data_IF_599279710535
#
_entry.id   IF_599279710535
#
_cell.length_a   1.000
_cell.length_b   1.000
_cell.length_c   1.000
_cell.angle_alpha   90.00
_cell.angle_beta   90.00
_cell.angle_gamma   90.00
#
_symmetry.space_group_name_H-M   'P 1'
#
loop_
_entity.id
_entity.type
_entity.pdbx_description
1 polymer ?
#
# COMPACT_ATOMS: atom_id res chain seq x y z
N UNK A 1 -21.78 4.78 13.31
CA UNK A 1 -20.45 4.72 13.69
C UNK A 1 -19.84 5.54 15.12
N UNK A 2 -20.93 6.59 15.55
CA UNK A 2 -20.16 7.55 16.59
C UNK A 2 -19.42 6.57 17.78
N UNK A 3 -20.57 5.16 18.09
CA UNK A 3 -20.15 4.69 19.15
C UNK A 3 -18.51 3.64 18.84
N UNK A 4 -18.49 3.33 17.66
CA UNK A 4 -17.36 2.44 17.49
C UNK A 4 -16.38 3.07 17.72
N UNK A 5 -16.49 4.71 17.48
CA UNK A 5 -14.71 5.73 17.02
C UNK A 5 -14.58 5.79 18.40
N UNK A 6 -15.41 5.47 19.39
CA UNK A 6 -15.10 5.72 20.89
C UNK A 6 -13.85 5.04 21.19
N UNK A 7 -13.68 3.69 20.44
CA UNK A 7 -13.08 2.75 20.97
C UNK A 7 -11.63 2.62 20.25
N UNK A 8 -11.78 3.54 19.55
CA UNK A 8 -10.13 3.78 18.69
C UNK A 8 -9.03 4.46 19.48
N UNK A 9 -7.85 3.87 20.31
CA UNK A 9 -6.87 4.81 21.21
C UNK A 9 -6.76 6.09 20.35
N UNK A 10 -6.63 7.50 21.08
CA UNK A 10 -6.21 8.62 20.37
C UNK A 10 -4.76 8.39 19.88
N UNK A 11 -4.27 8.15 20.54
CA UNK A 11 -2.80 7.40 19.40
C UNK A 11 -3.04 6.66 17.83
N UNK A 12 -3.46 5.90 18.13
CA UNK A 12 -4.02 5.26 16.70
C UNK A 12 -4.70 6.15 16.09
N UNK A 13 -6.09 6.98 16.20
CA UNK A 13 -6.48 7.78 15.64
C UNK A 13 -5.73 9.19 14.80
N UNK A 14 -4.43 9.50 16.09
CA UNK A 14 -3.32 10.56 15.27
C UNK A 14 -2.72 9.67 14.45
N UNK A 15 -2.32 8.10 14.21
CA UNK A 15 -1.66 7.94 13.15
C UNK A 15 -2.70 7.80 11.59
N UNK A 16 -4.25 7.61 11.94
CA UNK A 16 -5.07 7.72 10.94
C UNK A 16 -5.09 8.98 10.32
N UNK A 17 -5.58 9.92 11.34
CA UNK A 17 -5.46 11.45 10.57
C UNK A 17 -3.79 11.64 9.71
N UNK A 18 -2.83 11.43 10.46
CA UNK A 18 -1.63 12.07 9.77
C UNK A 18 -1.50 11.30 8.82
N UNK A 19 -1.94 10.05 8.75
CA UNK A 19 -1.39 9.09 7.50
C UNK A 19 -2.57 9.69 5.92
N UNK A 20 -3.55 10.57 6.22
CA UNK A 20 -4.73 11.10 5.54
C UNK A 20 -3.48 12.74 4.89
N UNK A 21 -2.89 13.09 5.78
CA UNK A 21 -2.49 14.46 5.73
C UNK A 21 -0.82 14.06 4.93
N UNK A 22 -0.39 12.78 5.41
CA UNK A 22 0.84 12.48 5.00
C UNK A 22 0.61 12.04 3.40
N UNK A 23 -0.34 11.44 3.34
CA UNK A 23 -0.89 10.81 1.92
C UNK A 23 -1.05 12.09 1.15
N UNK A 24 -2.10 13.06 1.47
CA UNK A 24 -2.17 14.25 1.00
C UNK A 24 -1.18 14.93 0.22
N UNK A 25 -0.32 15.37 1.26
CA UNK A 25 1.21 16.57 1.10
C UNK A 25 2.08 15.54 0.05
N UNK A 26 1.99 13.55 0.07
CA UNK A 26 3.37 13.28 -1.06
C UNK A 26 2.36 13.25 -2.22
N UNK A 27 1.01 12.89 -2.15
CA UNK A 27 0.53 12.94 -3.91
C UNK A 27 0.29 14.13 -4.14
N UNK A 28 0.07 15.18 -3.38
CA UNK A 28 0.27 16.56 -4.16
C UNK A 28 1.57 16.69 -5.04
N UNK A 29 2.51 16.40 -4.62
CA UNK A 29 3.93 16.55 -4.38
C UNK A 29 4.67 15.47 -5.51
N UNK A 30 5.15 14.36 -4.77
CA UNK A 30 5.85 13.13 -5.95
C UNK A 30 5.79 13.19 -7.23
N UNK A 31 3.96 12.80 -7.65
CA UNK A 31 3.41 13.12 -8.99
C UNK A 31 3.92 13.77 -9.73
N UNK A 32 4.03 14.83 -9.21
CA UNK A 32 4.85 16.34 -10.04
C UNK A 32 6.61 16.39 -10.05
N UNK A 33 7.06 15.42 -9.29
CA UNK A 33 8.35 15.67 -9.57
C UNK A 33 9.02 14.90 -10.61
N UNK A 34 8.29 14.31 -11.29
CA UNK A 34 8.71 13.37 -12.22
C UNK A 34 8.68 15.04 -13.39
N UNK A 35 7.55 16.04 -13.32
CA UNK A 35 7.11 16.66 -14.43
C UNK A 35 7.99 17.90 -13.95
N UNK A 36 8.68 18.27 -12.91
CA UNK A 36 9.11 19.08 -12.55
C UNK A 36 10.81 19.38 -12.71
N UNK A 37 11.26 17.72 -12.86
CA UNK A 37 12.75 17.28 -12.89
C UNK A 37 12.55 17.52 -14.73
N UNK A 38 11.84 17.17 -15.50
CA UNK A 38 12.09 17.11 -17.11
C UNK A 38 11.64 18.53 -17.22
N UNK A 39 10.56 19.43 -16.57
CA UNK A 39 10.30 20.72 -17.36
C UNK A 39 11.14 21.66 -17.16
N UNK A 40 11.63 21.99 -15.61
CA UNK A 40 12.14 23.14 -14.90
C UNK A 40 14.04 22.50 -14.57
N UNK A 41 13.91 21.50 -14.37
CA UNK A 41 15.75 21.12 -14.21
C UNK A 41 16.26 20.36 -15.66
N UNK A 42 15.26 20.47 -16.59
CA UNK A 42 15.84 19.89 -18.11
C UNK A 42 16.24 18.76 -17.98
N UNK A 43 16.20 17.54 -16.86
CA UNK A 43 16.19 16.27 -16.95
C UNK A 43 15.67 15.41 -17.71
N UNK A 44 16.60 14.86 -18.61
CA UNK A 44 15.83 13.59 -19.24
C UNK A 44 14.86 12.78 -18.83
N UNK A 45 14.31 12.52 -19.35
CA UNK A 45 12.98 11.41 -19.06
C UNK A 45 13.23 10.10 -18.30
N UNK A 46 14.37 9.34 -19.05
CA UNK A 46 15.13 8.13 -18.54
C UNK A 46 16.05 8.57 -16.93
N UNK A 47 16.32 9.51 -17.04
CA UNK A 47 17.59 9.93 -15.87
C UNK A 47 16.33 10.24 -14.39
N UNK A 48 14.96 10.77 -14.99
CA UNK A 48 13.79 11.08 -14.27
C UNK A 48 13.02 10.02 -13.91
N UNK A 49 12.73 9.01 -14.80
CA UNK A 49 12.73 7.49 -14.38
C UNK A 49 13.22 7.12 -13.34
N UNK A 50 14.48 7.07 -14.08
CA UNK A 50 15.52 6.23 -12.66
C UNK A 50 15.94 6.61 -11.50
N UNK A 51 15.44 8.44 -10.98
CA UNK A 51 14.81 8.95 -9.82
C UNK A 51 14.03 8.59 -9.27
N UNK A 52 13.03 8.53 -10.02
CA UNK A 52 11.88 7.95 -9.00
C UNK A 52 11.71 6.72 -8.96
N UNK A 53 12.00 5.64 -9.58
CA UNK A 53 12.18 4.32 -9.50
C UNK A 53 13.01 3.80 -8.25
N UNK A 54 14.09 4.76 -8.11
CA UNK A 54 15.36 4.25 -6.56
C UNK A 54 14.50 4.79 -5.49
N UNK A 55 12.98 5.15 -5.36
CA UNK A 55 12.33 5.11 -4.19
C UNK A 55 11.70 3.75 -3.81
N UNK A 56 11.12 3.37 -4.80
CA UNK A 56 10.34 1.92 -5.27
C UNK A 56 11.97 0.82 -4.68
N UNK A 57 12.71 1.10 -5.11
CA UNK A 57 13.93 -0.09 -5.47
C UNK A 57 14.19 0.03 -3.84
N UNK A 58 14.72 0.88 -3.18
CA UNK A 58 14.78 0.74 -2.04
C UNK A 58 14.23 0.30 -0.84
N UNK A 59 12.48 0.76 -1.41
CA UNK A 59 11.24 0.66 -0.27
C UNK A 59 11.12 -0.86 -0.22
N UNK A 60 11.36 -1.25 -1.16
CA UNK A 60 11.18 -3.05 -1.11
C UNK A 60 11.63 -3.53 0.03
N UNK A 61 13.15 -3.40 -0.31
CA UNK A 61 13.86 -4.03 1.33
C UNK A 61 14.44 -3.66 2.13
N UNK A 62 13.92 -1.80 2.20
CA UNK A 62 13.94 -1.01 3.44
C UNK A 62 12.65 -1.76 4.70
N UNK A 63 11.31 -2.09 3.65
CA UNK A 63 10.45 -2.20 4.65
C UNK A 63 10.33 -3.33 5.65
N UNK A 64 10.95 -4.27 5.36
CA UNK A 64 11.74 -5.53 5.99
C UNK A 64 12.53 -4.65 7.09
N UNK A 65 13.65 -4.47 6.78
CA UNK A 65 14.29 -3.66 7.62
C UNK A 65 13.89 -2.45 8.76
N UNK A 66 12.60 -1.67 8.44
CA UNK A 66 12.33 -1.06 9.44
C UNK A 66 11.59 -1.47 10.49
N UNK A 67 10.64 -2.55 9.63
CA UNK A 67 10.08 -3.06 10.22
C UNK A 67 10.82 -4.04 11.52
N UNK A 68 11.47 -4.98 11.15
CA UNK A 68 12.33 -5.53 12.52
C UNK A 68 13.05 -4.53 13.74
N UNK A 69 13.55 -3.43 12.70
CA UNK A 69 14.35 -2.32 13.72
C UNK A 69 12.70 -1.76 14.72
N UNK A 70 11.63 -1.81 14.20
CA UNK A 70 10.27 -1.19 14.87
C UNK A 70 10.29 -2.07 15.81
N UNK A 71 10.37 -3.23 16.03
CA UNK A 71 10.35 -4.63 16.95
C UNK A 71 11.47 -4.85 17.81
N UNK A 72 12.55 -4.02 17.46
CA UNK A 72 13.43 -4.23 18.30
C UNK A 72 13.87 -2.80 19.62
N UNK A 73 13.94 -1.89 18.79
CA UNK A 73 14.13 -0.64 19.42
C UNK A 73 12.68 0.22 19.76
N UNK A 74 11.36 -0.27 19.30
CA UNK A 74 10.33 0.11 19.53
C UNK A 74 9.45 1.46 18.71
N UNK A 75 8.36 1.04 18.77
CA UNK A 75 7.47 2.04 17.76
C UNK A 75 7.71 3.37 17.41
N UNK A 76 7.55 3.70 18.76
CA UNK A 76 7.74 5.50 18.84
C UNK A 76 9.14 6.02 18.11
N UNK A 77 10.05 5.28 18.82
CA UNK A 77 11.50 5.97 17.66
C UNK A 77 11.44 5.93 16.50
N UNK A 78 11.27 4.28 16.15
CA UNK A 78 11.22 4.84 14.22
C UNK A 78 10.18 5.42 13.67
N UNK A 79 9.34 5.34 14.07
CA UNK A 79 8.33 6.83 13.50
C UNK A 79 8.81 7.52 13.28
N UNK A 80 9.27 8.10 14.69
CA UNK A 80 9.37 9.93 14.95
C UNK A 80 10.69 9.62 13.69
N UNK A 81 11.68 9.26 14.24
CA UNK A 81 13.19 9.41 13.21
C UNK A 81 12.68 9.36 12.20
N UNK A 82 11.77 8.05 11.78
CA UNK A 82 11.40 8.36 9.59
C UNK A 82 10.54 9.36 9.32
N UNK A 83 9.91 9.94 10.27
CA UNK A 83 9.39 11.36 9.94
C UNK A 83 10.32 12.75 10.15
N UNK A 84 11.28 12.71 11.00
CA UNK A 84 12.19 13.90 10.90
C UNK A 84 13.25 13.67 9.49
N UNK A 85 13.37 12.32 9.59
CA UNK A 85 14.35 12.37 7.85
C UNK A 85 13.29 12.46 7.16
N UNK A 86 12.23 12.51 7.12
CA UNK A 86 11.10 13.00 5.63
C UNK A 86 10.98 14.12 5.61
N UNK A 87 10.48 14.97 6.79
CA UNK A 87 11.46 16.62 6.28
C UNK A 87 12.37 16.84 6.15
N UNK A 88 13.29 16.29 6.33
CA UNK A 88 14.58 17.11 5.10
C UNK A 88 14.81 16.71 4.26
N UNK A 89 13.91 15.58 3.58
CA UNK A 89 14.18 14.73 2.41
C UNK A 89 12.84 15.92 1.47
N UNK A 90 12.08 16.24 2.21
CA UNK A 90 11.23 17.48 1.35
C UNK A 90 11.18 18.44 1.47
N UNK A 91 12.16 18.98 2.39
CA UNK A 91 13.10 20.57 2.61
C UNK A 91 14.13 20.11 1.37
N UNK A 92 15.15 19.24 1.27
CA UNK A 92 16.07 18.87 0.63
C UNK A 92 15.47 18.79 -1.11
N UNK A 93 14.25 18.93 -1.60
CA UNK A 93 13.79 18.61 -2.96
C UNK A 93 13.29 20.18 -2.93
N UNK A 94 12.87 20.91 -2.14
CA UNK A 94 12.61 22.28 -2.58
C UNK A 94 14.13 23.20 -3.05
N UNK A 95 14.73 22.69 -1.96
CA UNK A 95 16.75 23.36 -2.39
C UNK A 95 17.63 22.67 -3.78
N UNK A 96 16.93 21.26 -3.89
CA UNK A 96 17.82 20.75 -4.70
C UNK A 96 18.43 21.68 -6.38
N UNK A 97 19.29 21.21 -6.91
CA UNK A 97 19.41 21.55 -8.06
C UNK A 97 20.59 20.43 -8.87
N UNK A 98 20.91 19.22 -8.35
CA UNK A 98 21.90 18.64 -8.68
C UNK A 98 21.25 17.30 -9.46
N UNK A 99 21.25 16.37 -10.22
CA UNK A 99 20.53 15.22 -10.04
C UNK A 99 20.86 13.96 -9.26
N UNK A 100 22.07 14.26 -9.14
CA UNK A 100 22.56 13.09 -7.87
C UNK A 100 21.47 13.34 -6.29
N UNK A 101 21.43 14.67 -6.22
CA UNK A 101 20.53 15.34 -5.09
C UNK A 101 19.22 14.64 -4.63
N UNK A 102 18.70 14.78 -5.97
CA UNK A 102 17.43 14.06 -6.31
C UNK A 102 17.40 12.04 -6.40
N UNK A 103 18.58 11.44 -6.75
CA UNK A 103 18.45 10.36 -6.48
C UNK A 103 18.56 10.04 -4.97
N UNK A 104 19.32 11.32 -4.08
CA UNK A 104 19.92 10.80 -2.68
C UNK A 104 18.51 10.77 -2.19
N UNK A 105 17.76 11.65 -2.38
CA UNK A 105 16.66 12.50 -1.59
C UNK A 105 15.43 11.19 -2.19
N UNK A 106 15.48 11.05 -3.06
CA UNK A 106 14.21 9.57 -3.52
C UNK A 106 14.38 8.66 -3.24
N UNK A 107 15.70 8.10 -2.82
CA UNK A 107 15.76 6.51 -2.37
C UNK A 107 15.75 6.64 -0.96
N UNK A 108 15.84 8.20 0.15
CA UNK A 108 15.65 8.43 1.05
C UNK A 108 13.94 8.43 1.75
N UNK A 109 13.31 8.85 0.66
CA UNK A 109 12.09 9.11 0.10
C UNK A 109 11.18 7.61 0.52
N UNK A 110 12.24 6.52 -0.52
CA UNK A 110 11.56 5.37 -0.12
C UNK A 110 11.59 4.68 1.02
N UNK A 111 13.07 4.87 1.66
CA UNK A 111 13.67 4.47 3.08
C UNK A 111 12.08 4.84 4.09
N UNK A 112 12.03 6.16 4.25
CA UNK A 112 10.82 6.65 5.35
C UNK A 112 9.96 6.14 5.06
N UNK A 113 9.27 5.93 3.99
CA UNK A 113 8.23 5.59 3.76
C UNK A 113 7.95 4.18 4.38
N UNK A 114 8.93 3.31 4.05
CA UNK A 114 9.48 1.83 4.06
C UNK A 114 9.44 1.98 5.94
N UNK A 115 9.88 2.89 6.44
CA UNK A 115 10.10 2.63 8.01
C UNK A 115 8.54 2.85 8.90
N UNK A 116 7.98 3.86 7.84
CA UNK A 116 7.41 4.56 8.60
C UNK A 116 5.94 3.22 8.65
N UNK A 117 5.46 2.99 7.19
CA UNK A 117 4.13 2.00 7.13
C UNK A 117 3.95 0.95 7.86
N UNK A 118 5.31 -0.19 7.60
CA UNK A 118 4.56 -1.31 8.68
C UNK A 118 4.72 -1.20 10.29
N UNK A 119 5.56 0.20 10.42
CA UNK A 119 5.65 -0.10 11.97
C UNK A 119 4.49 1.03 12.44
N UNK A 120 3.89 1.41 11.79
CA UNK A 120 2.13 2.33 11.66
C UNK A 120 1.12 1.15 12.10
N UNK A 121 1.28 0.56 11.28
CA UNK A 121 0.44 -1.07 11.09
C UNK A 121 0.87 -1.66 12.25
N UNK A 122 1.72 -2.05 12.71
CA UNK A 122 2.06 -2.74 14.29
C UNK A 122 1.49 -1.79 15.14
N UNK A 123 2.17 -0.99 14.98
CA UNK A 123 1.07 0.16 16.65
C UNK A 123 0.23 0.05 16.24
N UNK A 124 -0.49 0.27 15.28
CA UNK A 124 -2.67 0.32 15.23
C UNK A 124 -2.70 -1.28 15.83
N UNK A 125 -2.05 -2.42 15.42
CA UNK A 125 -2.05 -3.52 16.16
C UNK A 125 -2.41 -3.77 17.83
N UNK A 126 -1.65 -2.82 17.93
CA UNK A 126 -0.69 -3.13 19.17
C UNK A 126 -1.89 -2.57 20.26
N UNK A 127 -2.09 -1.38 20.15
CA UNK A 127 -2.95 -0.74 20.62
C UNK A 127 -4.81 -0.77 20.65
N UNK A 128 -4.71 -2.11 19.73
CA UNK A 128 -6.17 -2.49 18.93
C UNK A 128 -7.17 -3.61 19.16
N UNK A 129 -7.82 -3.46 20.00
CA UNK A 129 -8.51 -5.29 20.41
C UNK A 129 -8.71 -5.54 19.45
N UNK A 130 -8.70 -7.05 19.21
CA UNK A 130 -8.79 -7.69 17.70
C UNK A 130 -9.87 -7.45 17.09
N UNK A 131 -11.10 -7.58 18.02
CA UNK A 131 -12.47 -7.58 17.30
C UNK A 131 -12.84 -5.85 16.34
N UNK A 132 -11.97 -4.63 16.86
CA UNK A 132 -11.87 -3.42 16.08
C UNK A 132 -10.49 -3.15 15.35
N UNK A 133 -9.76 -4.61 14.89
CA UNK A 133 -8.43 -4.06 13.83
C UNK A 133 -8.99 -3.94 12.72
N UNK A 134 -9.84 -4.96 11.98
CA UNK A 134 -10.79 -4.48 10.94
C UNK A 134 -11.14 -2.98 10.70
N UNK A 135 -11.62 -3.11 11.61
CA UNK A 135 -12.01 -1.11 11.36
C UNK A 135 -11.00 -0.44 11.30
N UNK A 136 -9.79 -0.26 12.09
CA UNK A 136 -9.03 0.58 12.07
C UNK A 136 -8.09 0.51 11.07
N UNK A 137 -7.50 -0.45 10.57
CA UNK A 137 -6.92 -1.36 9.20
C UNK A 137 -7.78 -0.35 8.20
N UNK A 138 -8.91 -0.48 8.00
CA UNK A 138 -9.84 0.59 7.28
C UNK A 138 -9.97 1.57 7.11
N UNK A 139 -10.01 2.22 8.27
CA UNK A 139 -10.19 3.81 8.41
C UNK A 139 -8.73 4.17 8.43
N UNK A 140 -7.46 3.81 8.12
CA UNK A 140 -6.49 3.99 8.08
C UNK A 140 -6.27 4.14 6.56
N UNK A 141 -6.91 2.84 5.63
CA UNK A 141 -7.03 2.80 4.50
C UNK A 141 -7.68 3.66 3.47
N UNK A 142 -8.66 4.00 4.34
CA UNK A 142 -9.75 5.39 3.56
C UNK A 142 -8.88 6.59 4.02
N UNK A 143 -8.61 7.00 5.00
CA UNK A 143 -7.61 8.00 5.04
C UNK A 143 -6.54 8.13 4.00
N UNK A 144 -5.79 7.52 3.50
CA UNK A 144 -4.81 6.94 2.27
C UNK A 144 -5.33 7.69 0.94
N UNK A 145 -6.47 6.57 0.44
CA UNK A 145 -7.27 6.93 -0.40
C UNK A 145 -7.80 8.02 -0.66
N UNK A 146 -8.53 9.13 0.30
CA UNK A 146 -9.10 10.26 0.53
C UNK A 146 -7.41 11.39 0.66
N UNK A 147 -6.34 10.95 1.05
CA UNK A 147 -5.20 11.70 0.61
C UNK A 147 -4.59 11.89 -0.84
N UNK A 148 -4.51 10.15 -1.18
CA UNK A 148 -4.24 10.39 -2.95
C UNK A 148 -5.40 11.00 -3.71
N UNK A 149 -6.44 10.92 -3.40
CA UNK A 149 -7.62 11.96 -4.47
C UNK A 149 -7.37 13.05 -4.23
N UNK A 150 -7.49 13.94 -3.07
CA UNK A 150 -7.16 14.96 -3.20
C UNK A 150 -5.76 16.04 -3.44
N UNK A 151 -4.96 15.81 -3.24
CA UNK A 151 -3.41 15.25 -2.91
C UNK A 151 -2.95 16.12 -4.50
N UNK A 152 -3.25 15.12 -5.44
CA UNK A 152 -2.67 16.05 -6.83
C UNK A 152 -3.70 16.87 -6.94
N UNK A 153 -5.35 16.94 -7.21
CA UNK A 153 -6.00 18.29 -7.32
C UNK A 153 -5.21 19.36 -6.91
N UNK A 154 -5.34 19.90 -5.71
CA UNK A 154 -4.53 20.62 -4.93
C UNK A 154 -3.26 20.72 -5.91
N UNK A 155 -2.28 20.11 -5.99
CA UNK A 155 -0.64 20.27 -6.53
C UNK A 155 -1.25 20.71 -7.93
N UNK A 156 -1.87 20.56 -8.09
CA UNK A 156 -2.23 21.11 -9.98
C UNK A 156 -2.34 22.52 -9.98
N UNK A 157 -3.57 23.07 -8.96
CA UNK A 157 -4.35 24.04 -8.58
C UNK A 157 -3.02 25.28 -7.89
N UNK A 158 -1.89 24.68 -7.16
CA UNK A 158 -0.98 25.34 -6.65
C UNK A 158 0.29 25.57 -7.73
N UNK A 159 0.32 24.72 -8.85
CA UNK A 159 1.23 24.66 -9.94
C UNK A 159 2.55 23.64 -9.45
N UNK A 160 2.32 22.54 -8.89
CA UNK A 160 3.17 21.40 -8.42
C UNK A 160 4.00 21.02 -9.41
N UNK A 161 3.56 21.18 -10.56
CA UNK A 161 4.76 21.22 -11.71
C UNK A 161 5.79 21.69 -12.18
N UNK A 162 6.18 23.47 -11.80
CA UNK A 162 6.64 24.01 -11.95
C UNK A 162 7.81 24.73 -10.55
N UNK A 163 6.59 24.30 -9.11
CA UNK A 163 7.54 24.87 -8.19
C UNK A 163 7.87 24.13 -7.31
N UNK A 164 8.75 24.72 -6.44
CA UNK A 164 8.90 24.23 -4.93
C UNK A 164 7.98 24.00 -3.49
N UNK A 165 7.19 25.01 -3.79
CA UNK A 165 6.27 24.92 -2.57
C UNK A 165 5.46 23.65 -2.50
N UNK A 166 5.18 22.51 -3.18
CA UNK A 166 4.19 21.80 -2.71
C UNK A 166 5.40 20.69 -1.91
N UNK A 167 6.93 20.73 -2.28
CA UNK A 167 7.51 20.46 -1.16
C UNK A 167 7.88 20.89 0.05
N UNK A 168 7.38 21.88 0.34
CA UNK A 168 7.59 22.79 1.65
C UNK A 168 6.56 22.58 1.97
N UNK A 169 5.41 22.53 1.84
CA UNK A 169 3.70 22.39 2.18
C UNK A 169 3.60 20.85 2.76
N UNK A 170 4.12 19.75 2.11
CA UNK A 170 4.79 18.42 2.86
C UNK A 170 5.93 18.74 3.82
N UNK A 171 6.87 19.38 3.64
CA UNK A 171 7.88 19.26 4.86
C UNK A 171 6.91 19.65 6.26
N UNK A 172 6.03 21.29 5.99
CA UNK A 172 5.30 21.66 7.09
C UNK A 172 4.78 20.25 7.93
N UNK A 173 3.87 19.68 6.87
CA UNK A 173 2.84 18.90 7.45
C UNK A 173 3.76 17.28 8.01
N UNK A 174 4.67 17.06 7.56
CA UNK A 174 5.52 16.23 7.89
C UNK A 174 5.89 16.48 9.51
N UNK A 175 6.19 17.77 9.65
CA UNK A 175 6.60 18.59 10.59
C UNK A 175 5.81 18.89 11.62
N UNK A 176 4.30 19.23 11.29
CA UNK A 176 3.71 19.20 12.45
C UNK A 176 2.73 17.96 12.63
N UNK A 177 2.64 16.27 11.62
CA UNK A 177 2.04 15.53 12.45
C UNK A 177 3.23 14.61 13.21
N UNK A 178 4.92 15.61 13.27
CA UNK A 178 6.07 14.70 14.03
C UNK A 178 5.93 15.25 15.45
N UNK A 179 5.81 16.46 15.35
CA UNK A 179 5.51 17.65 16.57
C UNK A 179 4.10 16.78 17.64
N UNK A 180 3.13 16.42 16.77
CA UNK A 180 1.97 15.95 17.55
C UNK A 180 1.93 14.52 17.55
N UNK A 181 2.45 13.41 17.05
CA UNK A 181 2.38 12.70 17.09
C UNK A 181 3.84 12.10 18.46
N UNK A 182 4.85 13.07 18.63
CA UNK A 182 5.66 13.01 19.44
C UNK A 182 4.90 13.58 20.93
N UNK A 183 3.97 14.62 20.94
CA UNK A 183 3.27 14.88 21.85
C UNK A 183 2.30 13.64 22.60
N UNK A 184 1.83 12.97 21.53
CA UNK A 184 0.88 12.15 21.81
C UNK A 184 1.90 10.50 22.35
N UNK A 185 3.09 10.36 21.76
CA UNK A 185 3.42 9.74 22.43
C UNK A 185 3.78 9.67 23.89
N UNK A 186 4.26 11.27 24.71
CA UNK A 186 4.41 11.38 25.44
C UNK A 186 3.33 11.57 26.57
N UNK A 187 2.13 11.79 26.16
CA UNK A 187 0.72 12.24 26.59
C UNK A 187 0.33 9.98 26.98
N UNK A 188 0.69 9.62 26.31
CA UNK A 188 0.10 7.95 25.97
C UNK A 188 1.29 7.08 25.70
N UNK A 189 2.26 6.84 26.67
CA UNK A 189 3.46 5.86 26.99
C UNK A 189 3.09 4.66 26.47
N UNK A 190 3.12 4.31 25.24
CA UNK A 190 3.19 2.79 24.84
C UNK A 190 4.02 1.96 25.84
N UNK A 191 3.65 1.29 26.68
CA UNK A 191 4.28 0.23 27.18
C UNK A 191 5.02 -0.79 26.39
N UNK A 192 6.46 -0.83 25.93
CA UNK A 192 6.84 -1.27 25.69
C UNK A 192 6.50 -2.54 26.99
N UNK A 193 5.30 -3.72 26.14
CA UNK A 193 5.56 -4.84 26.40
C UNK A 193 6.63 -5.47 27.33
N UNK A 194 6.99 -5.24 28.39
CA UNK A 194 8.39 -6.32 28.67
C UNK A 194 8.58 -7.61 28.09
N UNK A 195 8.78 -7.73 26.70
CA UNK A 195 9.23 -9.02 26.07
C UNK A 195 10.06 -9.63 27.29
N UNK A 196 9.47 -10.66 27.67
CA UNK A 196 10.10 -11.31 29.01
C UNK A 196 11.27 -11.86 28.23
N UNK A 197 12.53 -11.06 28.90
CA UNK A 197 13.90 -11.24 28.77
C UNK A 197 14.62 -12.68 27.49
N UNK A 198 14.05 -12.24 26.41
CA UNK A 198 14.13 -13.24 25.03
C UNK A 198 14.74 -11.95 24.66
N UNK A 199 16.16 -11.65 24.34
CA UNK A 199 16.95 -11.47 23.35
C UNK A 199 16.56 -10.58 22.20
N UNK A 200 16.55 -9.34 21.84
CA UNK A 200 16.13 -8.57 20.83
C UNK A 200 16.77 -9.86 19.47
N UNK A 201 15.27 -9.99 19.18
CA UNK A 201 15.32 -10.84 17.25
C UNK A 201 16.22 -9.86 16.30
N UNK A 202 17.36 -10.75 16.40
CA UNK A 202 18.43 -9.79 15.71
C UNK A 202 17.81 -10.42 13.67
N UNK A 203 18.15 -9.22 13.17
CA UNK A 203 17.34 -9.22 11.75
C UNK A 203 17.44 -10.77 11.12
N UNK A 204 18.80 -11.47 11.39
CA UNK A 204 19.11 -13.12 10.59
C UNK A 204 18.24 -13.91 11.56
N UNK A 205 17.98 -13.38 12.42
CA UNK A 205 17.47 -14.53 13.43
C UNK A 205 15.36 -14.29 13.16
N UNK A 206 14.93 -13.20 12.65
CA UNK A 206 13.89 -12.64 12.19
C UNK A 206 13.80 -12.98 10.46
N UNK A 207 14.70 -13.33 10.11
CA UNK A 207 14.79 -13.46 9.00
C UNK A 207 14.84 -15.24 8.47
N UNK A 208 15.11 -15.72 9.40
CA UNK A 208 15.01 -17.18 9.90
C UNK A 208 13.67 -17.64 9.52
N UNK A 209 13.31 -17.21 10.97
CA UNK A 209 11.29 -16.83 11.17
C UNK A 209 10.95 -17.28 10.59
N UNK A 210 10.68 -16.06 9.83
CA UNK A 210 10.22 -16.14 8.22
C UNK A 210 10.21 -16.85 7.24
N UNK A 211 11.49 -17.69 6.86
CA UNK A 211 11.75 -18.61 5.68
C UNK A 211 11.25 -19.80 6.40
N UNK A 212 10.74 -19.89 7.92
CA UNK A 212 10.23 -21.20 8.05
C UNK A 212 8.69 -21.03 7.88
N UNK A 213 8.09 -19.84 8.54
CA UNK A 213 6.82 -19.99 8.36
C UNK A 213 6.12 -19.95 6.54
N UNK A 214 5.54 -21.03 6.95
CA UNK A 214 5.33 -21.71 5.71
C UNK A 214 3.67 -20.82 5.22
N UNK A 215 3.04 -20.73 5.94
CA UNK A 215 1.66 -19.90 5.79
C UNK A 215 2.19 -18.54 5.64
N UNK A 216 3.21 -17.81 5.62
CA UNK A 216 3.22 -16.46 5.72
C UNK A 216 4.09 -16.88 4.22
N UNK A 217 4.75 -17.72 3.97
CA UNK A 217 5.63 -17.43 2.73
C UNK A 217 4.34 -17.55 1.18
N UNK A 218 3.75 -18.83 1.47
CA UNK A 218 2.65 -19.19 0.67
C UNK A 218 1.75 -17.53 0.18
N UNK A 219 1.27 -17.43 1.04
CA UNK A 219 0.55 -16.14 1.32
C UNK A 219 1.14 -14.69 0.49
N UNK A 220 2.54 -15.21 1.28
CA UNK A 220 3.13 -13.69 0.18
C UNK A 220 3.47 -13.70 -1.27
N UNK A 221 3.40 -15.02 -1.82
CA UNK A 221 3.87 -15.66 -3.33
C UNK A 221 2.08 -15.25 -3.83
N UNK A 222 1.15 -15.09 -3.18
CA UNK A 222 -0.41 -15.01 -3.26
C UNK A 222 -0.81 -13.60 -3.34
N UNK A 223 0.02 -13.11 -2.50
CA UNK A 223 -0.64 -11.51 -2.66
C UNK A 223 0.09 -10.65 -3.25
N UNK A 224 1.47 -11.10 -3.61
CA UNK A 224 2.92 -10.96 -5.07
C UNK A 224 1.66 -10.76 -6.05
N UNK A 225 0.98 -12.09 -6.43
CA UNK A 225 0.14 -12.06 -7.98
C UNK A 225 -1.33 -11.66 -7.77
N UNK A 226 -1.90 -10.97 -6.63
CA UNK A 226 -2.81 -10.60 -6.46
C UNK A 226 -2.41 -8.92 -6.69
N UNK A 227 -0.99 -8.10 -6.19
CA UNK A 227 -0.85 -7.20 -6.20
C UNK A 227 -0.66 -6.94 -7.69
N UNK A 228 0.08 -7.71 -8.54
CA UNK A 228 0.51 -8.00 -10.01
C UNK A 228 -0.72 -7.56 -10.92
N UNK A 229 -2.22 -8.15 -10.35
CA UNK A 229 -3.40 -8.15 -10.89
C UNK A 229 -3.71 -6.21 -10.90
N UNK A 230 -4.13 -5.70 -9.45
CA UNK A 230 -3.96 -4.78 -9.23
C UNK A 230 -3.20 -3.71 -9.87
N UNK A 231 -1.92 -4.04 -10.13
CA UNK A 231 -1.00 -2.63 -10.58
C UNK A 231 -1.46 -2.39 -12.56
N UNK A 232 -2.26 -3.45 -12.94
CA UNK A 232 -2.73 -2.94 -14.26
C UNK A 232 -4.03 -2.02 -14.35
N UNK A 233 -4.59 -1.17 -13.61
CA UNK A 233 -5.12 -0.37 -13.44
C UNK A 233 -4.67 0.82 -13.86
N UNK A 234 -3.62 0.96 -13.69
CA UNK A 234 -2.89 2.38 -13.49
C UNK A 234 -1.62 2.41 -14.32
N UNK A 235 -1.59 1.40 -15.06
CA UNK A 235 -0.16 0.84 -16.02
C UNK A 235 -0.76 0.42 -17.75
N UNK A 236 -1.51 -0.87 -17.63
CA UNK A 236 -2.02 -1.39 -18.61
C UNK A 236 -3.10 -1.03 -19.42
N UNK A 237 -4.30 -0.21 -18.18
CA UNK A 237 -5.52 -0.10 -18.61
C UNK A 237 -5.30 1.63 -19.18
N UNK A 238 -4.36 2.11 -18.52
CA UNK A 238 -4.09 3.67 -18.93
C UNK A 238 -3.15 3.66 -20.34
N UNK A 239 -2.42 3.05 -20.85
CA UNK A 239 -1.88 2.67 -21.89
C UNK A 239 -3.08 2.31 -23.23
N UNK A 240 -3.86 1.20 -22.79
CA UNK A 240 -4.77 0.63 -23.69
C UNK A 240 -5.72 2.17 -23.41
N UNK A 241 -6.47 2.43 -23.10
CA UNK A 241 -7.64 3.53 -23.22
C UNK A 241 -6.93 4.89 -24.18
N UNK A 242 -5.61 4.96 -24.13
CA UNK A 242 -4.74 6.46 -24.64
C UNK A 242 -4.46 5.64 -26.00
N UNK A 243 -4.40 3.96 -26.58
CA UNK A 243 -3.68 4.17 -27.24
C UNK A 243 -4.87 3.41 -28.76
N UNK A 244 -5.79 2.44 -28.12
CA UNK A 244 -7.05 1.85 -28.62
C UNK A 244 -7.70 3.36 -29.38
N UNK A 245 -7.73 2.79 -30.39
CA UNK A 245 -8.58 3.75 -31.87
C UNK A 245 -10.27 3.35 -31.44
N UNK A 246 -10.49 2.50 -30.99
CA UNK A 246 -11.91 2.68 -30.04
C UNK A 246 -12.54 3.68 -29.18
N UNK A 247 -11.59 4.53 -28.90
CA UNK A 247 -12.10 5.10 -27.29
C UNK A 247 -11.27 6.65 -28.19
N UNK A 248 -12.09 7.72 -28.14
CA UNK A 248 -12.09 9.11 -28.78
C UNK A 248 -10.83 9.72 -28.20
N UNK A 249 -11.03 10.05 -26.89
CA UNK A 249 -10.20 10.54 -26.08
C UNK A 249 -10.08 9.22 -24.45
N UNK A 250 -9.34 8.38 -25.31
CA UNK A 250 -8.95 7.67 -24.08
C UNK A 250 -8.17 8.17 -22.63
N UNK A 251 -7.19 9.50 -22.54
CA UNK A 251 -6.85 9.75 -21.34
C UNK A 251 -7.67 10.22 -20.65
N UNK A 252 -8.87 10.97 -20.78
CA UNK A 252 -9.68 11.76 -20.04
C UNK A 252 -10.32 10.32 -19.92
N UNK A 253 -10.94 9.66 -20.74
CA UNK A 253 -11.46 8.02 -20.19
C UNK A 253 -10.76 7.47 -19.15
N UNK A 254 -9.43 7.38 -18.95
CA UNK A 254 -8.55 6.78 -17.76
C UNK A 254 -8.70 8.01 -16.67
N UNK A 255 -8.76 9.13 -16.19
CA UNK A 255 -8.47 9.80 -15.91
C UNK A 255 -10.12 9.77 -14.88
N UNK A 256 -11.48 9.91 -15.71
CA UNK A 256 -12.22 9.48 -15.19
C UNK A 256 -12.71 8.25 -14.55
N UNK A 257 -12.01 7.22 -14.59
CA UNK A 257 -12.09 6.20 -14.31
C UNK A 257 -11.03 5.65 -13.19
N UNK A 258 -10.14 6.68 -13.17
CA UNK A 258 -9.49 7.11 -11.93
C UNK A 258 -9.89 7.71 -10.77
N UNK A 259 -10.78 8.69 -11.17
CA UNK A 259 -11.66 9.74 -10.33
C UNK A 259 -12.87 8.73 -9.68
N UNK A 260 -13.36 7.89 -10.26
CA UNK A 260 -14.35 6.84 -10.06
C UNK A 260 -14.27 5.90 -9.18
N UNK A 261 -12.77 4.85 -9.22
CA UNK A 261 -12.01 4.24 -8.68
C UNK A 261 -12.06 4.99 -7.09
N UNK A 262 -11.04 6.29 -6.56
CA UNK A 262 -11.26 6.84 -5.64
C UNK A 262 -12.24 7.10 -4.84
N UNK A 263 -13.49 7.96 -5.55
CA UNK A 263 -14.86 7.95 -5.29
C UNK A 263 -15.42 6.33 -4.52
N UNK A 264 -15.37 5.52 -5.76
CA UNK A 264 -15.97 4.37 -5.00
C UNK A 264 -15.35 3.33 -3.96
N UNK A 265 -14.14 3.72 -3.67
CA UNK A 265 -13.11 2.95 -2.42
C UNK A 265 -13.80 4.15 -1.24
N UNK A 266 -13.85 5.08 -1.07
CA UNK A 266 -14.74 5.79 0.11
C UNK A 266 -15.99 5.31 0.10
N UNK A 267 -17.19 5.11 -0.65
CA UNK A 267 -18.43 5.08 -0.29
C UNK A 267 -18.64 3.44 0.10
N UNK A 268 -17.86 2.64 -0.94
CA UNK A 268 -17.90 1.20 -0.53
C UNK A 268 -17.59 0.59 0.67
N UNK A 269 -16.10 1.19 0.73
CA UNK A 269 -15.32 0.55 1.70
C UNK A 269 -15.67 0.10 3.14
N UNK A 270 -16.75 0.91 3.83
CA UNK A 270 -17.73 0.32 5.10
C UNK A 270 -18.83 -0.42 4.50
N UNK A 271 -19.63 -0.86 3.62
CA UNK A 271 -20.52 -1.60 3.47
C UNK A 271 -19.74 -2.82 3.63
N UNK A 272 -18.26 -2.96 2.68
CA UNK A 272 -17.76 -3.68 2.23
C UNK A 272 -17.37 -4.66 3.62
N UNK A 273 -16.86 -3.61 4.81
CA UNK A 273 -16.19 -4.23 6.02
C UNK A 273 -17.08 -4.72 6.85
N UNK A 274 -18.49 -4.74 6.81
CA UNK A 274 -20.09 -5.13 7.36
C UNK A 274 -19.76 -6.61 6.87
N UNK A 275 -19.89 -6.76 5.20
CA UNK A 275 -19.93 -8.19 4.66
C UNK A 275 -18.84 -8.87 5.25
N UNK A 276 -17.95 -8.41 5.20
CA UNK A 276 -16.54 -9.30 5.65
C UNK A 276 -16.71 -10.05 7.04
N UNK A 277 -16.70 -9.10 8.19
CA UNK A 277 -16.89 -9.64 9.57
C UNK A 277 -17.19 -11.31 9.69
N UNK A 278 -18.22 -11.72 8.78
CA UNK A 278 -18.60 -13.03 8.58
C UNK A 278 -17.83 -14.40 8.07
N UNK A 279 -16.53 -13.42 7.15
CA UNK A 279 -15.45 -14.31 6.51
C UNK A 279 -13.91 -14.19 7.16
N UNK A 280 -13.65 -14.96 6.71
CA UNK A 280 -12.32 -14.55 7.07
C UNK A 280 -11.10 -14.27 6.21
N UNK A 281 -9.91 -13.28 6.28
CA UNK A 281 -9.02 -12.26 5.44
C UNK A 281 -8.76 -12.95 4.43
N UNK A 282 -8.46 -14.25 4.02
CA UNK A 282 -7.57 -14.95 3.51
C UNK A 282 -9.41 -15.20 2.19
N UNK A 283 -9.93 -15.62 2.80
CA UNK A 283 -11.66 -15.64 1.55
C UNK A 283 -12.01 -14.66 1.34
N UNK A 284 -11.93 -13.44 2.12
CA UNK A 284 -11.98 -12.29 1.31
C UNK A 284 -10.79 -11.66 0.76
N UNK A 285 -9.80 -11.70 0.76
CA UNK A 285 -8.46 -11.31 -0.21
C UNK A 285 -8.47 -12.28 -1.46
N UNK A 286 -8.90 -13.25 -1.58
CA UNK A 286 -9.23 -14.30 -2.54
C UNK A 286 -10.36 -14.02 -3.15
N UNK A 287 -11.82 -13.58 -2.94
CA UNK A 287 -13.26 -12.91 -3.79
C UNK A 287 -12.53 -11.65 -3.92
N UNK A 288 -11.89 -10.77 -3.59
CA UNK A 288 -11.45 -9.69 -3.93
C UNK A 288 -10.17 -9.97 -5.25
N UNK A 289 -9.59 -10.88 -5.11
CA UNK A 289 -8.68 -11.15 -6.23
C UNK A 289 -9.66 -11.65 -7.87
N UNK A 290 -10.73 -12.09 -7.19
CA UNK A 290 -11.87 -12.61 -8.63
C UNK A 290 -12.11 -11.43 -9.21
N UNK A 291 -12.87 -10.55 -8.42
CA UNK A 291 -13.00 -9.50 -8.56
C UNK A 291 -12.09 -8.47 -9.22
N UNK A 292 -11.21 -7.62 -9.25
CA UNK A 292 -9.86 -7.45 -9.44
C UNK A 292 -10.13 -8.31 -10.84
N UNK A 293 -9.73 -9.45 -10.84
CA UNK A 293 -9.62 -10.05 -12.80
C UNK A 293 -10.74 -9.70 -13.46
N UNK A 294 -12.42 -9.67 -12.85
CA UNK A 294 -13.36 -9.72 -13.46
C UNK A 294 -13.27 -8.31 -13.70
N UNK A 295 -12.76 -7.48 -12.98
CA UNK A 295 -12.62 -5.78 -13.52
C UNK A 295 -11.90 -5.66 -14.94
N UNK A 296 -10.51 -6.20 -14.82
CA UNK A 296 -9.57 -6.44 -15.41
C UNK A 296 -10.14 -7.22 -17.48
N UNK A 297 -10.48 -8.04 -17.03
CA UNK A 297 -11.29 -9.08 -18.53
C UNK A 297 -11.97 -8.34 -18.94
N UNK A 298 -12.98 -7.23 -18.13
CA UNK A 298 -14.13 -6.57 -18.29
C UNK A 298 -13.83 -5.65 -19.41
N UNK A 299 -12.62 -5.32 -18.80
CA UNK A 299 -11.98 -3.85 -19.97
C UNK A 299 -11.41 -3.98 -20.82
N UNK A 300 -11.05 -5.15 -21.23
CA UNK A 300 -10.79 -5.89 -22.75
C UNK A 300 -12.10 -6.21 -23.56
N UNK A 301 -13.41 -6.00 -22.99
CA UNK A 301 -14.56 -5.87 -23.92
C UNK A 301 -14.99 -4.60 -24.11
N UNK A 302 -15.28 -3.91 -22.66
CA UNK A 302 -16.02 -2.77 -22.87
C UNK A 302 -15.67 -1.26 -23.90
N UNK A 303 -16.21 -1.06 -24.81
CA UNK A 303 -15.86 0.15 -25.78
C UNK A 303 -16.65 1.37 -25.17
N UNK A 304 -17.19 1.24 -24.36
CA UNK A 304 -17.98 2.70 -23.87
C UNK A 304 -17.49 2.85 -22.81
N UNK A 305 -17.95 4.62 -22.42
CA UNK A 305 -17.67 4.97 -20.91
C UNK A 305 -18.35 4.43 -19.99
N UNK A 306 -19.44 3.42 -20.35
CA UNK A 306 -20.21 3.10 -18.66
C UNK A 306 -19.48 2.03 -18.77
N UNK A 307 -19.55 1.07 -19.59
CA UNK A 307 -18.98 -0.16 -19.56
C UNK A 307 -17.69 -0.24 -18.65
N UNK A 308 -16.84 1.09 -19.20
CA UNK A 308 -15.19 1.00 -17.97
C UNK A 308 -15.86 1.56 -16.99
N UNK A 309 -16.79 2.29 -16.77
CA UNK A 309 -16.86 2.69 -15.16
C UNK A 309 -17.48 1.35 -14.46
N UNK A 310 -18.41 0.34 -15.09
CA UNK A 310 -18.58 -1.02 -14.07
C UNK A 310 -17.66 -1.47 -14.09
N UNK A 311 -16.79 -2.19 -14.91
CA UNK A 311 -15.92 -2.70 -14.32
C UNK A 311 -14.85 -2.11 -13.49
N UNK A 312 -14.27 -0.65 -13.62
CA UNK A 312 -13.69 -0.18 -12.27
C UNK A 312 -14.67 -0.43 -11.08
N UNK A 313 -16.05 -0.08 -10.89
CA UNK A 313 -16.40 -0.37 -9.86
C UNK A 313 -16.25 -1.54 -9.11
N UNK A 314 -16.51 -2.74 -10.19
CA UNK A 314 -16.03 -4.67 -10.07
C UNK A 314 -14.88 -4.30 -9.24
N UNK A 315 -13.58 -4.27 -9.83
CA UNK A 315 -12.15 -3.53 -10.00
C UNK A 315 -11.75 -3.44 -8.01
N UNK A 316 -12.73 -2.14 -8.02
CA UNK A 316 -12.48 -1.39 -7.07
C UNK A 316 -13.06 -2.01 -5.91
N UNK A 317 -13.55 -3.00 -5.98
CA UNK A 317 -14.79 -4.00 -4.55
C UNK A 317 -13.61 -4.83 -4.13
N UNK A 318 -13.07 -4.91 -5.35
CA UNK A 318 -11.92 -6.34 -5.29
C UNK A 318 -10.85 -5.97 -4.62
N UNK A 319 -10.42 -4.31 -4.65
CA UNK A 319 -9.32 -3.82 -4.45
C UNK A 319 -9.25 -3.37 -2.66
N UNK A 320 -10.84 -3.13 -2.31
CA UNK A 320 -10.76 -2.95 -0.83
C UNK A 320 -10.66 -4.21 -0.28
N UNK A 321 -11.10 -5.01 -1.05
CA UNK A 321 -11.14 -6.55 -0.08
C UNK A 321 -9.72 -6.85 -0.02
N UNK A 322 -8.84 -6.49 -0.99
CA UNK A 322 -7.51 -7.15 -0.94
C UNK A 322 -6.62 -6.40 0.19
N UNK A 323 -6.39 -4.97 0.10
CA UNK A 323 -5.65 -4.16 1.06
C UNK A 323 -6.00 -4.07 2.42
N UNK A 324 -7.49 -4.15 2.74
CA UNK A 324 -7.99 -4.23 4.13
C UNK A 324 -7.51 -5.26 4.66
N UNK A 325 -7.98 -6.59 4.00
CA UNK A 325 -7.71 -7.75 4.53
C UNK A 325 -6.44 -8.35 4.74
N UNK A 326 -5.80 -7.82 4.04
CA UNK A 326 -4.00 -8.05 3.91
C UNK A 326 -3.40 -7.80 5.09
N UNK A 327 -4.03 -6.50 5.84
CA UNK A 327 -3.45 -6.15 6.98
C UNK A 327 -3.76 -7.03 8.39
N UNK A 328 -5.27 -7.39 8.13
CA UNK A 328 -5.91 -8.32 9.00
C UNK A 328 -5.34 -9.40 8.95
N UNK A 329 -5.44 -9.89 8.21
CA UNK A 329 -4.54 -11.29 8.02
C UNK A 329 -3.02 -11.73 8.53
N UNK A 330 -2.29 -10.71 8.23
CA UNK A 330 -0.48 -10.36 8.18
C UNK A 330 -1.08 -10.22 10.25
N UNK A 331 -1.30 -9.68 10.37
CA UNK A 331 -1.73 -9.11 11.86
C UNK A 331 -2.11 -10.23 12.26
N UNK A 332 -3.07 -11.07 12.41
CA UNK A 332 -3.40 -12.71 12.69
C UNK A 332 -2.75 -13.55 12.79
N UNK A 333 -1.43 -13.71 11.77
CA UNK A 333 -0.60 -14.82 11.88
C UNK A 333 0.87 -14.29 12.33
N UNK A 334 0.96 -13.03 12.52
CA UNK A 334 2.01 -12.81 12.88
C UNK A 334 2.38 -13.11 14.18
N UNK A 335 3.82 -13.50 15.00
CA UNK A 335 4.09 -13.53 15.85
C UNK A 335 3.99 -12.35 17.09
N UNK A 336 3.81 -12.43 18.07
CA UNK A 336 3.19 -10.95 19.25
C UNK A 336 4.29 -10.03 19.17
N UNK A 337 5.37 -10.32 19.09
CA UNK A 337 7.10 -10.09 19.26
C UNK A 337 7.43 -9.28 17.93
N UNK A 338 7.02 -9.60 17.11
CA UNK A 338 7.81 -9.66 15.66
C UNK A 338 6.37 -8.94 14.63
N UNK A 339 5.26 -8.28 15.25
CA UNK A 339 4.62 -7.45 14.39
C UNK A 339 4.96 -6.91 12.85
N UNK A 340 6.15 -6.24 13.59
CA UNK A 340 7.06 -4.85 12.87
C UNK A 340 7.32 -5.85 11.66
N UNK A 341 8.01 -6.63 11.68
CA UNK A 341 9.54 -8.14 11.13
C UNK A 341 8.17 -8.74 10.05
N UNK A 342 7.04 -8.89 10.70
CA UNK A 342 5.88 -9.01 9.49
C UNK A 342 5.24 -8.16 8.54
N UNK A 343 4.69 -7.31 9.35
CA UNK A 343 4.00 -6.02 8.24
C UNK A 343 5.40 -5.62 7.36
N UNK A 344 6.67 -5.54 7.73
CA UNK A 344 7.89 -5.04 7.06
C UNK A 344 8.20 -6.04 5.88
N UNK A 345 8.01 -7.67 5.88
CA UNK A 345 8.38 -8.39 4.92
C UNK A 345 7.19 -8.10 3.93
N UNK A 346 5.72 -7.77 4.54
CA UNK A 346 4.98 -7.49 3.02
C UNK A 346 5.52 -6.29 1.96
N UNK A 347 6.77 -5.92 2.78
CA UNK A 347 7.29 -4.87 1.59
C UNK A 347 7.54 -5.20 0.06
N UNK A 348 7.99 -7.28 0.24
CA UNK A 348 8.38 -7.73 -1.27
C UNK A 348 6.95 -8.15 -2.01
N UNK A 349 5.77 -8.08 -1.05
CA UNK A 349 4.48 -7.82 -2.24
C UNK A 349 4.75 -6.86 -3.26
N UNK A 350 5.40 -5.68 -3.00
CA UNK A 350 6.08 -4.76 -4.26
C UNK A 350 6.69 -5.15 -5.46
N UNK A 351 7.04 -6.57 -5.46
CA UNK A 351 7.31 -7.03 -6.53
C UNK A 351 6.56 -6.96 -7.25
N UNK A 352 5.27 -7.72 -7.39
CA UNK A 352 3.80 -7.63 -7.85
C UNK A 352 3.92 -6.28 -8.14
N UNK A 353 4.13 -5.37 -8.35
CA UNK A 353 3.88 -4.09 -8.72
C UNK A 353 4.53 -3.61 -9.48
N UNK A 354 5.76 -4.30 -10.10
CA UNK A 354 6.78 -4.53 -10.66
C UNK A 354 7.15 -5.32 -12.17
N UNK A 355 6.23 -6.51 -11.73
CA UNK A 355 6.30 -7.63 -13.17
C UNK A 355 4.82 -7.49 -13.50
N UNK A 356 3.94 -7.05 -12.60
CA UNK A 356 2.51 -6.81 -13.55
C UNK A 356 2.53 -5.66 -14.74
N UNK A 357 3.11 -4.04 -14.43
CA UNK A 357 3.58 -3.79 -15.78
C UNK A 357 3.95 -3.89 -17.02
N UNK A 358 5.38 -4.65 -16.65
CA UNK A 358 6.39 -5.27 -17.47
C UNK A 358 5.39 -6.50 -18.47
N UNK A 359 4.97 -7.28 -17.50
CA UNK A 359 3.99 -7.72 -17.80
C UNK A 359 2.81 -7.60 -18.45
N UNK A 360 2.15 -6.78 -18.83
CA UNK A 360 1.11 -5.90 -19.89
C UNK A 360 1.45 -5.42 -20.44
N UNK A 361 3.16 -4.91 -20.33
CA UNK A 361 3.13 -3.55 -21.44
C UNK A 361 4.25 -5.02 -22.96
N UNK A 362 4.08 -5.82 -22.40
CA UNK A 362 4.84 -7.23 -23.09
C UNK A 362 3.67 -7.69 -23.87
N UNK A 363 2.36 -7.88 -23.23
CA UNK A 363 1.20 -8.00 -23.90
C UNK A 363 0.86 -6.84 -25.00
N UNK A 364 1.03 -6.13 -24.69
CA UNK A 364 0.12 -4.82 -25.02
C UNK A 364 1.08 -4.35 -26.76
N UNK A 365 2.72 -5.14 -26.24
CA UNK A 365 3.99 -5.20 -27.58
C UNK A 365 3.08 -5.63 -28.83
N UNK A 366 2.76 -7.31 -28.16
CA UNK A 366 2.72 -8.63 -28.63
C UNK A 366 1.39 -8.47 -29.38
N UNK A 367 -0.03 -8.30 -29.20
CA UNK A 367 -1.50 -8.24 -29.29
C UNK A 367 -1.55 -7.02 -29.87
N UNK A 368 -0.70 -5.82 -29.96
CA UNK A 368 -1.43 -4.53 -29.68
C UNK A 368 -2.18 -4.12 -28.74
N UNK A 369 -2.54 -2.53 -29.17
CA UNK A 369 -3.72 -1.75 -28.29
C UNK A 369 -5.08 -2.04 -29.10
N UNK A 370 -5.12 -2.66 -30.01
CA UNK A 370 -6.46 -2.95 -30.91
C UNK A 370 -7.31 -4.41 -30.17
N UNK A 371 -6.10 -5.08 -29.56
CA UNK A 371 -6.65 -6.71 -29.30
C UNK A 371 -6.98 -6.52 -27.68
N UNK A 372 -7.76 -5.67 -27.60
CA UNK A 372 -7.42 -5.49 -25.81
C UNK A 372 -8.32 -6.66 -25.25
N UNK A 373 -9.31 -7.83 -25.71
CA UNK A 373 -9.69 -8.92 -25.24
C UNK A 373 -8.53 -9.90 -24.90
N UNK A 374 -7.99 -10.42 -25.88
CA UNK A 374 -6.74 -10.75 -26.17
C UNK A 374 -5.35 -10.38 -24.35
N UNK A 375 -5.45 -9.34 -24.81
CA UNK A 375 -4.23 -8.30 -23.41
C UNK A 375 -4.68 -8.77 -22.28
N UNK A 376 -6.27 -8.44 -21.92
CA UNK A 376 -7.09 -8.20 -20.44
C UNK A 376 -7.24 -9.79 -20.38
N UNK A 377 -7.69 -10.78 -21.37
CA UNK A 377 -7.66 -12.12 -20.42
C UNK A 377 -6.85 -12.57 -20.12
N UNK A 378 -5.75 -12.32 -20.41
CA UNK A 378 -3.99 -13.16 -20.27
C UNK A 378 -4.02 -12.82 -18.96
N UNK A 379 -4.12 -11.39 -18.82
CA UNK A 379 -3.78 -10.61 -17.26
C UNK A 379 -4.83 -10.92 -16.16
N UNK A 380 -6.15 -11.35 -16.93
CA UNK A 380 -7.32 -11.76 -15.79
C UNK A 380 -7.06 -12.91 -15.34
N UNK A 381 -6.36 -14.22 -16.43
CA UNK A 381 -6.15 -15.39 -16.13
C UNK A 381 -5.10 -15.29 -15.02
N UNK A 382 -3.88 -14.87 -15.50
CA UNK A 382 -2.94 -14.72 -14.61
C UNK A 382 -2.77 -14.04 -13.33
N UNK A 383 -3.61 -13.01 -13.03
CA UNK A 383 -4.43 -12.40 -11.52
C UNK A 383 -4.62 -13.78 -11.16
N UNK A 384 -5.87 -14.38 -11.45
CA UNK A 384 -6.43 -15.43 -10.95
C UNK A 384 -6.01 -16.80 -10.27
N UNK A 385 -4.58 -16.84 -11.03
CA UNK A 385 -3.97 -17.74 -10.51
C UNK A 385 -3.11 -17.56 -9.54
N UNK A 386 -3.11 -16.18 -8.35
CA UNK A 386 -3.35 -16.05 -7.18
C UNK A 386 -4.59 -16.50 -6.13
N UNK A 387 -5.49 -16.98 -6.45
CA UNK A 387 -6.71 -18.04 -6.14
C UNK A 387 -6.64 -18.99 -5.86
N UNK A 388 -5.94 -20.40 -6.65
CA UNK A 388 -5.80 -21.66 -5.86
C UNK A 388 -4.10 -21.18 -4.63
N UNK A 389 -3.09 -20.15 -4.95
CA UNK A 389 -2.49 -20.51 -4.21
C UNK A 389 -2.68 -19.61 -2.74
N UNK A 390 -3.38 -18.90 -3.03
CA UNK A 390 -4.34 -18.58 -1.28
C UNK A 390 -5.18 -19.37 -0.73
N UNK A 391 -5.79 -20.01 -1.62
CA UNK A 391 -6.43 -21.50 -0.97
C UNK A 391 -6.04 -22.54 -0.55
N UNK A 392 -4.42 -22.69 -0.47
CA UNK A 392 -3.41 -23.50 0.00
C UNK A 392 -3.46 -23.00 0.89
N UNK A 393 -2.93 -21.87 0.67
CA UNK A 393 -2.66 -20.94 2.47
C UNK A 393 -4.25 -20.70 3.25
N UNK A 394 -4.80 -20.82 3.01
CA UNK A 394 -6.22 -20.88 3.97
C UNK A 394 -5.83 -22.29 4.79
N UNK A 395 -5.53 -23.12 3.80
CA UNK A 395 -6.07 -24.66 4.07
C UNK A 395 -4.28 -24.94 5.13
N UNK A 396 -3.15 -24.55 4.72
CA UNK A 396 -2.15 -24.63 6.01
C UNK A 396 -2.61 -23.93 6.41
N UNK A 397 -3.14 -22.36 6.86
CA UNK A 397 -3.31 -21.88 7.96
C UNK A 397 -4.60 -22.31 9.13
N UNK A 398 -5.46 -23.12 8.61
CA UNK A 398 -6.55 -23.96 9.43
C UNK A 398 -5.36 -25.08 10.11
N UNK A 399 -4.98 -25.87 9.34
CA UNK A 399 -4.05 -26.86 10.12
C UNK A 399 -3.47 -25.97 10.91
N UNK A 400 -2.74 -24.99 10.99
CA UNK A 400 -2.01 -24.48 12.55
C UNK A 400 -2.24 -24.15 13.60
N UNK A 401 -3.86 -24.04 12.92
CA UNK A 401 -4.65 -23.20 13.98
C UNK A 401 -4.93 -24.73 14.52
N UNK A 402 -5.69 -25.65 14.21
CA UNK A 402 -5.88 -27.02 14.68
C UNK A 402 -4.81 -27.61 15.47
N UNK A 403 -3.59 -27.65 15.25
CA UNK A 403 -2.39 -28.26 15.77
C UNK A 403 -1.98 -27.51 17.31
N UNK A 404 -2.36 -26.05 16.91
CA UNK A 404 -2.02 -25.20 18.48
C UNK A 404 -2.86 -25.35 19.27
N UNK A 405 -4.44 -25.35 19.37
CA UNK A 405 -5.93 -25.82 19.94
C UNK A 405 -5.63 -27.28 20.27
N UNK A 406 -4.80 -27.76 20.07
CA UNK A 406 -4.85 -29.48 20.34
C UNK A 406 -3.67 -29.76 21.34
N UNK A 407 -2.65 -28.39 20.88
CA UNK A 407 -1.59 -28.17 21.87
C UNK A 407 -2.22 -27.75 23.20
N UNK A 408 -2.84 -26.63 23.75
CA UNK A 408 -3.71 -25.83 24.61
C UNK A 408 -4.44 -27.17 25.29
N UNK A 409 -5.16 -28.18 24.87
CA UNK A 409 -5.92 -29.06 25.33
C UNK A 409 -5.19 -30.22 26.00
N UNK A 410 -4.01 -30.20 25.51
CA UNK A 410 -2.94 -31.53 26.23
C UNK A 410 -2.51 -31.00 26.82
N UNK A 411 -2.02 -29.21 27.15
CA UNK A 411 -1.04 -28.99 28.12
C UNK A 411 -1.96 -28.02 29.72
N UNK A 412 -3.51 -28.63 29.54
CA UNK A 412 -3.88 -28.22 30.96
C UNK A 412 -4.62 -29.96 31.80
#
# INVERSE_FOLDING_TARGET
MKGKLQNIHPLGMTIIIGTLFARFATSMSIPFLAIYLTTVKGVSAGMTGAIIGTSALVGVFASFIGGNLSDRFGRNMILICSMIVWVFVFIGFSLADHVLSFFLLNALNGLCRSFFEPTSRALLSDLTKPEYRLLVYNLRYGAINVGVAIGPLVGLQIGSAKSTIPFLVAAGVYILYTVILAFQFKKYPVEQKTINKEKPVTMLNALRILRKDVVFLVALVGIILSNCGFSHLTTTVSQYFANAHIFEDGVKLFSYMLALNAIVVVIIQYPVIQMCKKYTPLTSIMVGTLFVSGGLFGFGIVESMLGAAVCTIIFTIGEVLMFSMTDVFIDDIAVAHLKGTYFGAMGFSGIGAVIGPWFGGVLLDYYGYQNGFAVFSALAIFSTVAFPVLLVTKGLSKKRYDRNSNIEIHAK
#
